data_IF_450749209981
#
_entry.id   IF_450749209981
#
_cell.length_a   1.000
_cell.length_b   1.000
_cell.length_c   1.000
_cell.angle_alpha   90.00
_cell.angle_beta   90.00
_cell.angle_gamma   90.00
#
_symmetry.space_group_name_H-M   'P 1'
#
loop_
_entity.id
_entity.type
_entity.pdbx_description
1 polymer ?
#
# COMPACT_ATOMS: atom_id res chain seq x y z
N UNK A 1 9.38 10.54 22.11
CA UNK A 1 8.80 9.12 22.29
C UNK A 1 10.09 8.67 20.67
N UNK A 2 10.61 7.61 20.69
CA UNK A 2 10.78 7.04 19.33
C UNK A 2 9.68 5.91 19.10
N UNK A 3 9.01 6.06 18.56
CA UNK A 3 7.81 5.27 18.04
C UNK A 3 8.40 3.79 17.14
N UNK A 4 8.87 2.95 17.63
CA UNK A 4 9.47 1.47 17.34
C UNK A 4 8.54 0.82 16.72
N UNK A 5 8.54 0.46 15.37
CA UNK A 5 7.73 -0.68 15.21
C UNK A 5 7.96 -1.95 15.86
N UNK A 6 6.68 -2.26 16.63
CA UNK A 6 6.89 -3.96 17.28
C UNK A 6 7.26 -4.79 16.23
N UNK A 7 7.94 -5.63 16.84
CA UNK A 7 8.34 -7.19 16.75
C UNK A 7 7.05 -7.95 15.72
N UNK A 8 6.87 -7.66 14.34
CA UNK A 8 6.13 -8.88 14.15
C UNK A 8 4.66 -7.90 13.56
N UNK A 9 5.01 -6.91 13.53
CA UNK A 9 3.76 -5.82 13.49
C UNK A 9 2.74 -6.09 12.20
N UNK A 10 3.88 -6.06 11.30
CA UNK A 10 3.23 -5.99 10.04
C UNK A 10 2.33 -7.04 9.81
N UNK A 11 2.93 -8.19 9.80
CA UNK A 11 2.07 -9.79 9.65
C UNK A 11 1.70 -9.39 10.79
N UNK A 12 0.92 -9.61 11.68
CA UNK A 12 -0.07 -9.31 12.91
C UNK A 12 -0.83 -8.09 12.45
N UNK A 13 -0.66 -7.21 11.66
CA UNK A 13 -1.86 -6.28 10.70
C UNK A 13 -2.44 -6.91 9.80
N UNK A 14 -1.66 -7.94 8.62
CA UNK A 14 -2.26 -8.58 7.70
C UNK A 14 -3.21 -9.60 8.50
N UNK A 15 -2.87 -10.60 9.12
CA UNK A 15 -3.52 -10.93 9.94
C UNK A 15 -4.53 -10.58 10.39
N UNK A 16 -4.66 -10.01 11.18
CA UNK A 16 -5.83 -9.18 12.03
C UNK A 16 -7.01 -8.32 10.62
N UNK A 17 -6.14 -7.79 9.83
CA UNK A 17 -7.04 -7.02 8.96
C UNK A 17 -7.54 -7.35 7.77
N UNK A 18 -7.73 -8.80 7.58
CA UNK A 18 -7.76 -9.78 6.53
C UNK A 18 -8.32 -11.04 7.08
N UNK A 19 -8.45 -11.26 8.59
CA UNK A 19 -8.28 -12.77 9.10
C UNK A 19 -9.80 -13.43 8.33
N UNK A 20 -10.83 -12.69 7.48
CA UNK A 20 -11.97 -13.10 7.20
C UNK A 20 -11.64 -14.24 6.18
N UNK A 21 -10.48 -13.72 5.13
CA UNK A 21 -9.93 -14.73 3.98
C UNK A 21 -9.34 -16.08 4.80
N UNK A 22 -8.55 -16.37 5.93
CA UNK A 22 -8.44 -16.85 6.40
C UNK A 22 -9.02 -18.13 7.06
N UNK A 23 -10.42 -17.47 7.34
CA UNK A 23 -11.24 -18.22 8.13
C UNK A 23 -12.14 -19.06 6.74
N UNK A 24 -12.23 -18.48 5.63
CA UNK A 24 -13.07 -18.77 4.76
C UNK A 24 -12.02 -19.93 4.05
N UNK A 25 -10.82 -19.72 3.90
CA UNK A 25 -9.70 -21.18 3.50
C UNK A 25 -10.26 -22.18 4.73
N UNK A 26 -10.06 -21.73 5.93
CA UNK A 26 -10.12 -22.90 6.81
C UNK A 26 -11.70 -23.94 6.73
N UNK A 27 -12.12 -22.61 6.53
CA UNK A 27 -14.00 -23.69 6.08
C UNK A 27 -13.90 -24.09 4.82
N UNK A 28 -13.70 -23.66 3.50
CA UNK A 28 -13.52 -24.28 2.25
C UNK A 28 -12.51 -25.91 2.34
N UNK A 29 -11.39 -25.71 2.97
CA UNK A 29 -10.68 -27.04 3.50
C UNK A 29 -11.03 -27.99 4.37
N UNK A 30 -12.05 -27.49 5.25
CA UNK A 30 -12.42 -28.41 5.82
C UNK A 30 -13.54 -29.12 5.21
N UNK A 31 -14.94 -28.41 4.49
CA UNK A 31 -15.68 -28.89 3.49
C UNK A 31 -15.05 -29.97 2.13
N UNK A 32 -13.80 -29.27 1.50
CA UNK A 32 -12.79 -30.41 0.53
C UNK A 32 -12.69 -31.86 1.21
N UNK A 33 -11.95 -31.09 2.63
CA UNK A 33 -12.04 -33.02 3.24
C UNK A 33 -13.07 -33.33 3.48
N UNK A 34 -14.01 -33.02 4.06
CA UNK A 34 -15.45 -33.46 4.36
C UNK A 34 -15.73 -34.23 2.84
N UNK A 35 -15.80 -33.99 1.46
CA UNK A 35 -15.94 -34.04 0.14
C UNK A 35 -15.21 -35.23 -0.41
N UNK A 36 -14.26 -35.19 0.50
CA UNK A 36 -12.87 -36.51 -0.13
C UNK A 36 -13.62 -37.70 -0.09
N UNK A 37 -14.32 -37.58 1.38
CA UNK A 37 -14.82 -38.94 2.04
C UNK A 37 -15.96 -39.62 1.03
N UNK A 38 -16.55 -38.63 0.01
CA UNK A 38 -17.60 -39.32 -0.96
C UNK A 38 -17.51 -39.68 -2.38
N UNK A 39 -15.94 -39.35 -2.36
CA UNK A 39 -15.38 -39.50 -3.75
C UNK A 39 -14.36 -40.36 -3.58
N UNK A 40 -13.54 -40.79 -5.06
CA UNK A 40 -13.14 -42.04 -5.45
C UNK A 40 -11.98 -41.45 -6.78
N UNK A 41 -10.92 -42.69 -6.71
CA UNK A 41 -10.22 -42.25 -7.87
C UNK A 41 -9.27 -40.73 -7.75
N UNK A 42 -9.46 -40.17 -9.44
CA UNK A 42 -8.84 -38.99 -9.39
C UNK A 42 -9.20 -37.66 -8.61
N UNK A 43 -10.22 -37.67 -8.66
CA UNK A 43 -11.17 -37.13 -7.94
C UNK A 43 -10.73 -36.18 -6.52
N UNK A 44 -10.19 -37.10 -5.98
CA UNK A 44 -9.99 -37.69 -4.15
C UNK A 44 -8.18 -36.48 -4.38
N UNK A 45 -7.58 -37.49 -5.28
CA UNK A 45 -6.10 -36.27 -5.88
C UNK A 45 -6.29 -34.91 -5.98
N UNK A 46 -7.12 -34.71 -6.61
CA UNK A 46 -7.19 -33.33 -7.28
C UNK A 46 -7.94 -32.25 -5.84
N UNK A 47 -8.54 -32.59 -5.45
CA UNK A 47 -9.05 -32.12 -3.66
C UNK A 47 -7.64 -32.10 -3.22
N UNK A 48 -7.25 -33.16 -2.72
CA UNK A 48 -5.54 -32.82 -2.02
C UNK A 48 -4.59 -32.01 -2.69
N UNK A 49 -4.60 -31.95 -3.70
CA UNK A 49 -3.83 -31.22 -4.70
C UNK A 49 -4.81 -29.68 -4.28
N UNK A 50 -5.63 -29.30 -4.66
CA UNK A 50 -6.16 -27.84 -4.06
C UNK A 50 -5.76 -27.52 -3.09
N UNK A 51 -5.80 -28.68 -1.39
CA UNK A 51 -5.81 -28.17 -0.38
C UNK A 51 -4.41 -27.77 -0.30
N UNK A 52 -3.26 -28.26 -1.02
CA UNK A 52 -2.31 -28.39 -0.67
C UNK A 52 -1.36 -26.74 -1.11
N UNK A 53 -1.94 -26.44 -2.67
CA UNK A 53 -2.01 -25.31 -3.45
C UNK A 53 -2.68 -24.04 -2.27
N UNK A 54 -3.56 -24.57 -1.83
CA UNK A 54 -3.84 -23.23 -1.05
C UNK A 54 -3.10 -22.70 -0.01
N UNK A 55 -2.94 -24.08 1.10
CA UNK A 55 -2.26 -23.66 2.11
C UNK A 55 -0.61 -23.01 2.07
N UNK A 56 -0.28 -23.81 0.62
CA UNK A 56 1.24 -23.25 0.71
C UNK A 56 1.11 -21.56 -0.04
N UNK A 57 0.15 -21.19 -0.56
CA UNK A 57 -0.98 -19.50 -1.17
C UNK A 57 -0.64 -18.64 0.22
N UNK A 58 -1.13 -19.48 0.79
CA UNK A 58 -1.19 -18.50 2.32
C UNK A 58 -0.02 -18.45 2.97
N UNK A 59 0.74 -19.80 2.88
CA UNK A 59 2.01 -19.51 3.86
C UNK A 59 3.08 -19.16 2.96
N UNK A 60 3.16 -18.66 1.71
CA UNK A 60 3.88 -17.96 0.43
C UNK A 60 3.61 -16.47 0.87
N UNK A 61 1.93 -15.92 1.10
CA UNK A 61 1.70 -14.62 1.27
C UNK A 61 1.98 -14.03 2.80
N UNK A 62 1.90 -15.28 3.61
CA UNK A 62 2.47 -14.41 4.85
C UNK A 62 4.29 -14.47 5.08
N UNK A 63 4.53 -14.99 4.54
CA UNK A 63 6.21 -15.44 4.48
C UNK A 63 6.68 -14.53 3.71
N UNK A 64 6.06 -13.62 2.52
CA UNK A 64 6.40 -12.54 1.76
C UNK A 64 6.02 -11.31 2.57
N UNK A 65 4.46 -11.41 3.29
CA UNK A 65 4.29 -10.38 4.12
C UNK A 65 5.13 -10.16 5.09
N UNK A 66 5.52 -11.02 6.09
CA UNK A 66 6.81 -10.34 7.02
C UNK A 66 7.74 -10.42 6.21
N UNK A 67 8.27 -10.78 5.66
CA UNK A 67 9.55 -10.15 4.39
C UNK A 67 9.77 -8.67 4.36
N UNK A 68 8.46 -8.15 3.69
CA UNK A 68 8.28 -6.79 3.57
C UNK A 68 8.15 -6.08 4.41
N UNK A 69 6.89 -6.04 5.43
CA UNK A 69 6.66 -5.40 6.44
C UNK A 69 7.49 -5.40 7.55
N UNK A 70 7.87 -6.50 8.07
CA UNK A 70 8.84 -6.71 9.56
C UNK A 70 10.26 -6.76 9.10
N UNK A 71 10.42 -7.37 7.70
CA UNK A 71 12.10 -7.73 8.22
C UNK A 71 12.87 -7.10 6.88
N UNK A 72 12.39 -6.04 6.17
CA UNK A 72 12.93 -5.49 4.99
C UNK A 72 13.08 -4.00 5.72
N UNK A 73 13.78 -3.00 4.81
CA UNK A 73 14.36 -2.05 5.12
C UNK A 73 12.67 -0.56 4.43
N UNK A 74 11.78 -1.40 4.54
CA UNK A 74 10.42 0.01 3.97
C UNK A 74 9.93 0.90 5.12
N UNK A 75 10.08 0.11 5.83
CA UNK A 75 10.01 2.01 7.35
C UNK A 75 11.06 2.51 7.74
N UNK A 76 12.21 2.08 7.23
CA UNK A 76 13.28 2.70 7.35
C UNK A 76 13.48 3.77 5.81
N UNK A 77 12.60 3.86 5.06
CA UNK A 77 12.69 5.07 4.55
C UNK A 77 13.66 5.55 3.42
N UNK A 78 14.57 4.67 3.36
CA UNK A 78 16.17 5.22 3.17
C UNK A 78 15.92 5.75 1.72
N UNK A 79 14.92 5.83 0.51
CA UNK A 79 15.00 6.46 -0.44
C UNK A 79 14.85 8.14 -0.40
N UNK A 80 14.11 8.45 1.08
CA UNK A 80 14.50 10.18 1.31
C UNK A 80 15.24 10.57 1.60
N UNK A 81 16.93 9.75 2.39
CA UNK A 81 17.57 9.84 3.02
C UNK A 81 17.85 11.11 2.42
N UNK A 82 18.47 11.24 0.62
CA UNK A 82 19.41 12.46 0.18
C UNK A 82 18.29 13.25 0.05
N UNK A 83 16.92 13.29 0.77
CA UNK A 83 16.38 14.67 -0.18
C UNK A 83 16.18 15.63 1.54
N UNK A 84 16.21 17.01 0.91
CA UNK A 84 16.48 18.05 1.73
C UNK A 84 15.11 19.14 2.15
N UNK A 85 14.03 18.05 1.83
CA UNK A 85 12.73 19.45 1.84
C UNK A 85 12.84 20.07 3.02
N UNK A 86 12.23 21.44 3.39
CA UNK A 86 11.59 22.03 3.68
C UNK A 86 9.93 21.85 3.98
N UNK A 87 9.54 21.58 2.74
CA UNK A 87 8.15 21.29 3.30
C UNK A 87 8.00 19.75 2.64
N UNK A 88 7.20 19.29 3.84
CA UNK A 88 6.74 16.98 3.15
C UNK A 88 5.22 17.55 3.08
N UNK A 89 4.65 16.75 2.15
CA UNK A 89 3.01 16.15 2.15
C UNK A 89 3.44 14.98 2.82
N UNK A 90 2.72 14.37 3.95
CA UNK A 90 2.73 12.47 3.76
C UNK A 90 1.24 12.36 3.36
N UNK A 91 0.82 11.67 2.48
CA UNK A 91 -0.15 11.37 2.26
C UNK A 91 -0.54 9.84 2.26
N UNK A 92 -2.37 9.23 3.24
CA UNK A 92 -2.52 8.33 3.64
C UNK A 92 -3.78 8.12 2.97
N UNK A 93 -4.34 7.04 3.34
CA UNK A 93 -5.69 6.65 3.21
C UNK A 93 -6.63 6.02 4.05
N UNK A 94 -6.47 6.57 5.29
CA UNK A 94 -6.90 6.68 6.79
C UNK A 94 -6.17 5.81 7.73
N UNK A 95 -4.96 4.75 6.32
CA UNK A 95 -3.68 4.06 8.10
C UNK A 95 -2.57 4.54 7.46
N UNK A 96 -1.95 5.56 8.35
CA UNK A 96 -0.77 6.47 8.88
C UNK A 96 0.04 5.42 9.69
N UNK A 97 1.10 4.68 8.62
CA UNK A 97 2.35 4.00 9.15
C UNK A 97 3.54 4.80 9.19
N UNK A 98 3.68 5.96 8.56
CA UNK A 98 5.40 6.53 7.94
C UNK A 98 5.10 7.96 8.70
N UNK A 99 4.41 9.03 8.71
CA UNK A 99 4.31 10.34 9.45
C UNK A 99 5.11 10.26 10.55
N UNK A 100 5.25 9.19 11.74
CA UNK A 100 5.93 9.62 13.17
C UNK A 100 7.39 9.10 12.48
N UNK A 101 7.65 7.99 11.16
CA UNK A 101 8.79 7.64 10.66
C UNK A 101 9.57 8.78 10.37
N UNK A 102 8.95 9.29 9.56
CA UNK A 102 9.18 10.97 9.25
C UNK A 102 9.57 12.15 9.37
N UNK A 103 8.43 12.50 10.99
CA UNK A 103 9.13 13.33 11.54
C UNK A 103 10.40 12.90 12.53
N UNK A 104 10.76 11.84 13.03
CA UNK A 104 11.87 11.32 13.29
C UNK A 104 12.88 11.50 12.67
N UNK A 105 12.66 11.21 11.30
CA UNK A 105 14.12 11.27 10.36
C UNK A 105 14.52 12.79 9.42
N UNK A 106 13.15 13.19 9.46
CA UNK A 106 13.34 14.94 9.05
C UNK A 106 13.22 16.33 9.68
N UNK A 107 13.79 15.72 10.91
CA UNK A 107 13.65 16.84 12.05
C UNK A 107 13.46 18.49 11.70
N UNK A 108 14.57 18.79 10.71
CA UNK A 108 14.28 20.32 10.42
C UNK A 108 13.08 20.83 9.22
N UNK A 109 12.22 19.83 8.82
CA UNK A 109 10.97 19.94 8.06
C UNK A 109 9.80 20.05 8.75
N UNK A 110 8.58 20.80 7.83
CA UNK A 110 7.70 20.66 8.05
C UNK A 110 6.80 19.95 7.71
N UNK A 111 6.16 19.22 8.19
CA UNK A 111 5.00 18.03 7.41
C UNK A 111 3.86 18.45 8.01
N UNK A 112 3.09 18.16 6.63
CA UNK A 112 1.74 18.22 6.62
C UNK A 112 1.35 16.46 6.29
N UNK A 113 0.19 16.45 7.01
CA UNK A 113 -0.26 14.79 6.61
C UNK A 113 -1.67 15.01 6.37
N UNK A 114 -2.06 14.49 5.09
CA UNK A 114 -3.63 14.41 4.69
C UNK A 114 -4.08 12.72 4.66
N UNK A 115 -5.28 12.79 4.77
CA UNK A 115 -6.33 10.95 4.52
C UNK A 115 -6.79 11.67 3.79
N UNK A 116 -7.12 11.09 2.32
CA UNK A 116 -7.91 11.13 1.35
C UNK A 116 -9.02 10.05 1.71
N UNK A 117 -9.23 9.48 2.79
CA UNK A 117 -10.21 8.12 2.68
C UNK A 117 -12.05 9.07 2.84
N UNK A 118 -12.13 8.02 2.15
CA UNK A 118 -13.88 8.48 1.90
C UNK A 118 -14.62 6.94 1.78
N UNK A 119 -15.20 6.40 3.17
CA UNK A 119 -15.99 5.48 3.28
C UNK A 119 -17.24 4.99 2.38
N UNK A 120 -17.60 5.91 1.58
CA UNK A 120 -18.06 5.87 0.49
C UNK A 120 -17.68 5.12 -1.16
N UNK A 121 -16.33 5.73 -1.15
CA UNK A 121 -15.35 5.41 -2.42
C UNK A 121 -14.16 4.42 -1.95
N UNK A 122 -13.72 4.22 -0.51
CA UNK A 122 -12.92 2.91 -0.55
C UNK A 122 -13.52 2.36 0.57
N UNK A 123 -13.98 1.32 0.31
CA UNK A 123 -14.51 0.31 0.93
C UNK A 123 -14.06 -1.19 0.76
N UNK A 124 -12.71 -1.14 0.50
CA UNK A 124 -11.59 -1.97 1.72
C UNK A 124 -11.96 -2.36 2.59
N UNK A 125 -12.27 -3.56 3.11
CA UNK A 125 -12.60 -4.17 4.61
C UNK A 125 -11.61 -4.00 5.27
N UNK A 126 -9.81 -4.31 4.97
CA UNK A 126 -8.98 -4.37 5.28
C UNK A 126 -8.53 -2.83 6.07
N UNK A 127 -8.80 -1.83 4.93
CA UNK A 127 -8.66 -0.33 5.33
C UNK A 127 -9.74 0.16 6.54
N UNK A 128 -11.08 -0.38 6.56
CA UNK A 128 -11.45 -0.12 7.52
C UNK A 128 -10.99 -0.21 9.32
N UNK A 129 -10.78 -1.65 9.06
CA UNK A 129 -10.60 -2.61 10.15
C UNK A 129 -9.00 -1.47 10.60
N UNK A 130 -8.54 -1.11 9.83
CA UNK A 130 -6.90 -0.88 10.36
C UNK A 130 -7.18 1.14 10.81
N UNK A 131 -7.82 1.56 10.30
CA UNK A 131 -8.83 3.09 10.93
C UNK A 131 -9.40 2.78 12.40
N UNK A 132 -10.27 1.83 12.60
CA UNK A 132 -10.92 1.58 13.54
C UNK A 132 -9.66 1.21 15.04
N UNK A 133 -8.43 0.21 14.52
CA UNK A 133 -7.46 0.03 15.51
C UNK A 133 -6.54 1.50 15.37
N UNK A 134 -5.82 1.93 14.49
CA UNK A 134 -4.78 2.89 14.37
C UNK A 134 -5.67 4.53 14.15
N UNK A 135 -6.22 5.06 15.02
CA UNK A 135 -7.11 6.27 14.44
C UNK A 135 -6.14 7.41 14.17
N UNK A 136 -6.20 8.04 12.93
CA UNK A 136 -5.35 8.91 12.58
C UNK A 136 -5.09 9.80 13.82
N UNK A 137 -3.82 10.26 13.16
CA UNK A 137 -3.06 11.46 14.16
C UNK A 137 -3.76 12.89 14.28
N UNK A 138 -3.61 13.28 15.28
CA UNK A 138 -4.75 14.56 15.05
C UNK A 138 -4.69 15.80 14.01
N UNK A 139 -3.02 15.99 14.13
CA UNK A 139 -3.00 17.22 12.67
C UNK A 139 -3.34 16.42 11.88
N UNK A 140 -3.34 15.07 11.26
CA UNK A 140 -4.10 14.60 9.95
C UNK A 140 -5.58 15.83 9.45
N UNK A 141 -5.30 16.31 7.97
CA UNK A 141 -6.32 16.86 7.31
C UNK A 141 -6.84 15.99 6.50
N UNK A 142 -8.26 16.15 6.80
CA UNK A 142 -9.33 15.16 5.75
C UNK A 142 -9.40 16.19 4.90
N UNK A 143 -9.32 15.34 3.33
CA UNK A 143 -9.53 16.06 2.19
C UNK A 143 -10.38 15.05 1.04
N UNK A 144 -10.69 15.61 0.38
CA UNK A 144 -11.52 14.77 -0.96
C UNK A 144 -9.76 15.15 -1.99
N UNK A 145 -10.08 14.14 -2.86
CA UNK A 145 -9.05 13.60 -3.96
C UNK A 145 -9.22 14.86 -5.10
N UNK A 146 -9.68 15.34 -5.33
CA UNK A 146 -10.21 16.49 -6.12
C UNK A 146 -10.09 18.05 -5.06
N UNK A 147 -9.22 18.01 -4.69
CA UNK A 147 -9.32 19.56 -3.93
C UNK A 147 -8.56 19.53 -2.99
N UNK A 148 -7.23 19.63 -2.87
CA UNK A 148 -6.21 19.60 -1.90
C UNK A 148 -6.03 21.15 -1.22
N UNK A 149 -6.40 21.15 0.19
CA UNK A 149 -6.40 22.35 0.74
C UNK A 149 -5.43 23.61 1.07
N UNK A 150 -3.92 23.45 -0.29
CA UNK A 150 -3.24 23.89 -0.15
C UNK A 150 -2.93 24.68 -1.14
N UNK A 151 -2.09 26.15 -0.97
CA UNK A 151 -1.46 27.03 -2.48
C UNK A 151 -0.84 25.93 -3.55
N UNK A 152 -0.62 26.42 -4.49
CA UNK A 152 -0.10 25.82 -5.11
C UNK A 152 1.70 25.72 -5.22
N UNK A 153 2.36 24.64 -5.50
CA UNK A 153 3.95 24.74 -5.50
C UNK A 153 4.64 24.83 -4.05
N UNK A 154 3.45 23.96 -3.36
CA UNK A 154 3.72 24.52 -1.31
C UNK A 154 4.29 23.05 -1.14
N UNK A 155 5.13 21.77 -1.43
CA UNK A 155 5.74 21.08 -1.25
C UNK A 155 6.52 20.67 -1.94
N UNK A 156 8.19 20.61 -1.38
CA UNK A 156 9.56 20.02 -1.48
C UNK A 156 9.06 18.52 -2.13
N UNK A 157 8.78 17.94 -1.07
CA UNK A 157 8.44 16.75 -0.91
C UNK A 157 6.97 16.13 -0.86
N UNK A 158 6.33 15.15 -1.91
CA UNK A 158 5.36 14.63 -1.53
C UNK A 158 5.88 12.71 -1.44
N UNK A 159 4.84 12.35 -0.29
CA UNK A 159 5.31 10.73 0.07
C UNK A 159 3.88 10.21 -0.18
N UNK A 160 3.69 9.39 -1.23
CA UNK A 160 1.99 8.36 -1.05
C UNK A 160 3.00 7.01 -0.99
N UNK A 161 2.78 6.55 0.27
CA UNK A 161 3.62 5.51 0.77
C UNK A 161 2.48 4.20 1.12
N UNK A 162 2.25 3.24 0.30
CA UNK A 162 1.19 2.00 0.51
C UNK A 162 -0.47 2.83 0.13
N UNK A 163 -0.57 3.84 -0.23
CA UNK A 163 -1.69 4.66 0.09
C UNK A 163 -2.77 4.69 -1.39
N UNK A 164 -2.01 5.39 -2.04
CA UNK A 164 -2.76 5.86 -4.09
C UNK A 164 -3.63 5.01 -4.50
N UNK A 165 -3.08 3.23 -3.82
CA UNK A 165 -4.00 2.41 -4.67
C UNK A 165 -5.39 2.03 -4.36
N UNK A 166 -5.57 2.57 -3.17
CA UNK A 166 -6.75 2.66 -2.51
C UNK A 166 -7.68 3.82 -3.26
N UNK A 167 -7.25 4.71 -4.23
CA UNK A 167 -8.49 5.07 -5.14
C UNK A 167 -8.18 4.38 -6.62
N UNK A 168 -9.77 3.32 -6.84
CA UNK A 168 -9.73 2.45 -7.61
C UNK A 168 -10.07 3.15 -9.20
N UNK A 169 -11.14 4.11 -9.04
CA UNK A 169 -11.34 4.57 -10.14
C UNK A 169 -10.23 5.46 -11.15
N UNK A 170 -10.03 4.69 -12.35
CA UNK A 170 -8.72 6.02 -12.85
C UNK A 170 -9.23 7.46 -12.88
N UNK A 171 -10.14 7.52 -13.16
CA UNK A 171 -10.45 9.12 -13.85
C UNK A 171 -10.07 9.97 -12.03
N UNK A 172 -10.71 9.35 -11.14
CA UNK A 172 -10.68 9.94 -9.98
C UNK A 172 -9.15 9.92 -9.54
N UNK A 173 -8.28 9.06 -9.82
CA UNK A 173 -6.98 8.64 -9.42
C UNK A 173 -5.78 10.04 -9.89
N UNK A 174 -6.43 10.09 -11.29
CA UNK A 174 -6.02 11.24 -12.16
C UNK A 174 -6.08 12.70 -11.53
N UNK A 175 -7.13 12.64 -11.46
CA UNK A 175 -7.58 13.78 -10.66
C UNK A 175 -6.89 14.24 -9.26
N UNK A 176 -6.88 13.21 -8.45
CA UNK A 176 -5.95 13.38 -7.54
C UNK A 176 -4.41 13.63 -7.71
N UNK A 177 -3.68 12.73 -8.49
CA UNK A 177 -1.96 13.10 -9.26
C UNK A 177 -2.24 14.14 -9.46
N UNK A 178 -3.42 14.85 -10.14
CA UNK A 178 -3.44 16.36 -10.73
C UNK A 178 -3.32 17.82 -9.81
N UNK A 179 -3.82 17.18 -8.71
CA UNK A 179 -4.12 18.27 -7.37
C UNK A 179 -2.47 18.22 -6.96
N UNK A 180 -1.86 17.04 -6.72
CA UNK A 180 -0.83 16.78 -6.13
C UNK A 180 0.15 17.30 -7.00
N UNK A 181 0.31 16.99 -8.52
CA UNK A 181 1.15 17.87 -9.04
C UNK A 181 1.25 19.49 -9.19
N UNK A 182 -0.39 20.27 -8.80
CA UNK A 182 -0.43 21.93 -8.42
C UNK A 182 0.35 21.85 -6.86
N UNK A 183 0.24 20.79 -6.33
CA UNK A 183 0.96 21.69 -5.26
C UNK A 183 2.21 21.28 -4.39
N UNK A 184 2.73 20.42 -5.37
CA UNK A 184 4.21 20.23 -5.54
C UNK A 184 4.99 21.29 -6.22
N UNK A 185 6.65 21.26 -5.78
CA UNK A 185 7.22 22.96 -5.99
C UNK A 185 7.73 22.40 -7.15
N UNK A 186 8.33 23.38 -8.14
CA UNK A 186 8.73 23.09 -9.39
C UNK A 186 9.95 22.20 -9.11
N UNK A 187 11.11 22.24 -8.56
CA UNK A 187 11.92 21.56 -8.48
C UNK A 187 11.30 20.38 -6.83
N UNK A 188 10.57 20.14 -7.13
CA UNK A 188 9.51 19.27 -6.49
C UNK A 188 9.78 17.72 -6.46
N UNK A 189 10.51 16.61 -5.44
CA UNK A 189 9.90 15.35 -5.69
C UNK A 189 8.44 15.12 -5.21
N UNK A 190 7.45 14.03 -6.04
CA UNK A 190 6.58 13.46 -5.69
C UNK A 190 6.99 11.53 -5.91
N UNK A 191 6.88 11.40 -4.49
CA UNK A 191 7.25 9.76 -3.92
C UNK A 191 6.32 8.66 -3.77
N UNK A 192 6.07 7.67 -4.87
CA UNK A 192 4.97 6.61 -4.63
C UNK A 192 5.55 5.77 -5.10
N UNK A 193 5.31 4.86 -3.64
CA UNK A 193 5.74 3.65 -3.25
C UNK A 193 4.92 2.60 -3.26
N UNK A 194 4.46 1.42 -3.93
CA UNK A 194 3.43 0.40 -4.51
C UNK A 194 3.90 -0.83 -4.48
N UNK A 195 3.16 -1.36 -4.14
CA UNK A 195 3.14 -2.66 -5.27
C UNK A 195 2.48 -2.70 -6.48
N UNK A 196 3.40 -3.36 -7.30
CA UNK A 196 3.00 -3.76 -8.62
C UNK A 196 2.10 -5.09 -9.28
N UNK A 197 1.87 -5.03 -9.99
CA UNK A 197 0.97 -5.56 -10.18
C UNK A 197 2.27 -6.85 -10.85
N UNK A 198 2.95 -7.66 -10.65
CA UNK A 198 4.04 -8.35 -11.84
C UNK A 198 3.86 -9.59 -11.26
N UNK A 199 5.31 -10.40 -11.97
CA UNK A 199 4.74 -11.78 -11.09
C UNK A 199 5.80 -12.54 -9.88
N UNK A 200 6.70 -10.87 -9.25
CA UNK A 200 6.98 -11.35 -8.13
C UNK A 200 5.62 -10.93 -6.54
N UNK A 201 5.02 -10.35 -6.85
CA UNK A 201 3.57 -10.29 -6.43
C UNK A 201 2.73 -11.22 -7.26
N UNK A 202 2.31 -11.57 -8.06
CA UNK A 202 1.53 -12.84 -8.37
C UNK A 202 2.05 -14.23 -7.75
N UNK A 203 3.15 -14.78 -7.85
CA UNK A 203 3.67 -15.71 -7.26
C UNK A 203 3.04 -15.50 -5.57
N UNK A 204 3.75 -14.31 -5.06
CA UNK A 204 3.41 -14.13 -3.09
C UNK A 204 1.97 -14.22 -3.04
N UNK A 205 0.72 -13.38 -3.88
CA UNK A 205 0.03 -12.78 -3.07
C UNK A 205 -0.97 -13.70 -4.08
N UNK A 206 -1.23 -14.51 -5.20
CA UNK A 206 -2.38 -15.16 -5.71
C UNK A 206 -3.61 -14.09 -6.28
N UNK A 207 -4.47 -14.12 -5.83
CA UNK A 207 -5.67 -13.45 -6.47
C UNK A 207 -5.48 -12.22 -5.19
N UNK A 208 -4.96 -12.08 -4.22
CA UNK A 208 -4.40 -10.71 -4.12
C UNK A 208 -3.62 -10.04 -4.58
N UNK A 209 -3.17 -10.31 -5.63
CA UNK A 209 -2.34 -9.46 -6.71
C UNK A 209 -2.95 -8.71 -8.01
N UNK A 210 -4.59 -9.23 -8.18
CA UNK A 210 -5.51 -8.68 -8.91
C UNK A 210 -5.90 -6.75 -7.70
N UNK A 211 -5.38 -6.50 -6.25
CA UNK A 211 -5.62 -5.31 -5.65
C UNK A 211 -4.47 -4.49 -6.39
N UNK A 212 -3.44 -5.13 -6.76
CA UNK A 212 -2.13 -3.82 -7.02
C UNK A 212 -2.45 -3.53 -8.49
N UNK A 213 -2.42 -1.78 -8.84
CA UNK A 213 -1.89 -1.72 -10.12
C UNK A 213 -0.71 -2.01 -11.23
N UNK A 214 -0.64 -2.87 -12.36
CA UNK A 214 0.19 -2.75 -13.21
C UNK A 214 1.05 -1.31 -13.25
N UNK A 215 2.33 -1.19 -13.74
CA UNK A 215 3.69 -0.49 -14.45
C UNK A 215 3.05 0.27 -15.00
N UNK A 216 2.52 0.39 -16.23
CA UNK A 216 1.50 0.84 -17.26
C UNK A 216 0.32 1.52 -16.68
N UNK A 217 -0.57 1.18 -15.68
CA UNK A 217 -1.39 2.00 -15.52
C UNK A 217 -1.10 3.36 -14.47
N UNK A 218 0.13 2.88 -13.74
CA UNK A 218 0.29 3.98 -13.05
C UNK A 218 1.18 4.91 -13.57
N UNK A 219 1.84 4.75 -14.71
CA UNK A 219 2.51 5.22 -15.84
C UNK A 219 1.74 6.47 -16.57
N UNK A 220 0.52 5.85 -17.11
CA UNK A 220 -0.41 6.45 -17.99
C UNK A 220 -1.19 7.32 -16.92
N UNK A 221 -1.33 7.39 -15.07
CA UNK A 221 -2.08 8.16 -14.37
C UNK A 221 -1.24 9.16 -14.07
N UNK A 222 0.21 9.13 -13.87
CA UNK A 222 1.20 10.56 -14.30
C UNK A 222 1.03 11.08 -15.17
N UNK A 223 1.91 10.49 -16.33
CA UNK A 223 1.49 10.96 -17.62
C UNK A 223 0.14 11.96 -17.58
N UNK A 224 -0.92 11.59 -17.59
CA UNK A 224 -2.13 12.63 -17.27
C UNK A 224 -2.39 13.46 -16.42
N UNK A 225 -1.37 13.34 -15.81
CA UNK A 225 -1.57 14.37 -14.46
C UNK A 225 -0.47 15.20 -14.84
N UNK A 226 0.19 15.47 -15.82
CA UNK A 226 1.43 16.44 -16.36
C UNK A 226 2.96 15.89 -15.07
N UNK A 227 2.48 15.08 -14.97
CA UNK A 227 4.38 14.56 -14.29
C UNK A 227 4.98 13.51 -14.77
N UNK A 228 6.27 13.73 -14.56
CA UNK A 228 7.78 13.15 -15.17
C UNK A 228 7.99 12.18 -14.43
N UNK A 229 7.86 11.08 -14.94
CA UNK A 229 8.81 9.73 -14.29
C UNK A 229 10.35 9.60 -14.40
N UNK A 230 11.00 9.97 -13.35
CA UNK A 230 12.89 9.98 -13.23
C UNK A 230 12.93 8.73 -13.04
N UNK A 231 12.42 7.97 -11.78
CA UNK A 231 13.24 6.99 -12.05
C UNK A 231 11.96 5.61 -11.38
N UNK A 232 12.51 4.81 -11.19
CA UNK A 232 11.71 3.73 -10.13
C UNK A 232 12.75 3.27 -9.44
N UNK A 233 12.81 3.69 -7.90
CA UNK A 233 13.59 2.30 -7.24
C UNK A 233 13.23 1.44 -6.59
N UNK A 234 13.73 0.13 -6.45
CA UNK A 234 13.11 -0.73 -6.15
C UNK A 234 13.80 -1.07 -4.40
N UNK A 235 12.63 -1.04 -4.30
CA UNK A 235 12.66 -1.02 -2.70
C UNK A 235 13.46 -2.55 -2.18
N UNK A 236 12.19 -3.69 -2.73
CA UNK A 236 12.62 -4.71 -2.36
C UNK A 236 11.68 -5.86 -3.84
N UNK A 237 12.15 -7.20 -3.82
CA UNK A 237 11.42 -7.95 -4.76
C UNK A 237 9.85 -7.36 -5.30
N UNK A 238 8.97 -6.57 -4.76
CA UNK A 238 7.54 -6.76 -3.90
C UNK A 238 7.33 -5.40 -4.29
N UNK A 239 7.83 -4.28 -3.98
CA UNK A 239 7.95 -2.93 -3.57
C UNK A 239 8.99 -1.94 -4.33
N UNK A 240 7.77 -1.13 -5.13
CA UNK A 240 8.51 0.16 -6.09
C UNK A 240 8.32 1.04 -5.23
N UNK A 241 9.39 2.26 -5.30
CA UNK A 241 9.18 4.05 -5.53
C UNK A 241 9.54 4.41 -6.95
N UNK A 242 8.34 5.46 -7.39
CA UNK A 242 8.45 5.54 -8.38
C UNK A 242 8.81 7.47 -8.04
N UNK A 243 9.59 7.73 -8.80
CA UNK A 243 10.23 9.14 -8.39
C UNK A 243 9.55 9.92 -9.91
N UNK A 244 8.71 11.39 -8.96
CA UNK A 244 8.51 12.11 -10.07
C UNK A 244 8.11 13.27 -9.81
N UNK A 245 8.63 14.15 -10.98
CA UNK A 245 8.85 15.75 -11.25
C UNK A 245 7.25 16.13 -12.08
N UNK A 246 8.17 17.70 -12.40
CA UNK A 246 7.15 18.10 -13.50
C UNK A 246 7.78 17.91 -14.40
#
# INVERSE_FOLDING_TARGET
MEVRRTAFQGIKNIIRFNWHFYVIAAVSILLLIALSQFLSGILVYLIYATIGFTMLGILASLAVSYYIYDYSDLYELRWIDKENPKQILNVNAGFDETSELIKNKKQNTTLSIIDFYNPNKHTEVSIKRARERYPSPKETISVETDNLPFADKSFDLILCVLSAHEIRDQRERTRFFKELSRVLADEGKLMVTEHLRNTNNFLAFQIGFFHFFSKPNWTTVFEEAGLKMREIHKNNPFISTFILTH
#
